data_IF_661078762711
#
_entry.id   IF_661078762711
#
_cell.length_a   1.000
_cell.length_b   1.000
_cell.length_c   1.000
_cell.angle_alpha   90.00
_cell.angle_beta   90.00
_cell.angle_gamma   90.00
#
_symmetry.space_group_name_H-M   'P 1'
#
loop_
_entity.id
_entity.type
_entity.pdbx_description
1 polymer ?
#
# COMPACT_ATOMS: atom_id res chain seq x y z
N UNK A 1 -33.76 48.06 -10.79
CA UNK A 1 -33.21 49.07 -9.78
C UNK A 1 -31.67 48.67 -9.24
N UNK A 2 -30.76 49.50 -9.27
CA UNK A 2 -30.15 50.05 -8.39
C UNK A 2 -30.30 49.64 -6.85
N UNK A 3 -29.19 49.44 -5.85
CA UNK A 3 -28.00 50.49 -5.85
C UNK A 3 -26.66 49.59 -5.06
N UNK A 4 -25.39 49.27 -5.35
CA UNK A 4 -24.20 49.69 -5.31
C UNK A 4 -24.43 50.34 -3.80
N UNK A 5 -22.82 49.52 -3.01
CA UNK A 5 -21.98 50.28 -2.19
C UNK A 5 -22.60 51.32 -0.86
N UNK A 6 -21.61 50.92 -0.20
CA UNK A 6 -20.97 52.19 1.24
C UNK A 6 -20.78 51.20 2.56
N UNK A 7 -20.34 51.47 3.17
CA UNK A 7 -18.72 52.03 3.20
C UNK A 7 -18.18 51.87 4.77
N UNK A 8 -16.97 51.11 4.91
CA UNK A 8 -16.11 51.64 6.09
C UNK A 8 -15.91 52.06 6.70
N UNK A 9 -16.25 53.01 7.65
CA UNK A 9 -15.10 54.26 8.52
C UNK A 9 -14.22 53.47 9.90
N UNK A 10 -13.18 54.07 9.52
CA UNK A 10 -12.46 54.07 10.65
C UNK A 10 -12.70 55.02 11.81
N UNK A 11 -12.89 55.55 12.97
CA UNK A 11 -12.51 56.15 13.97
C UNK A 11 -11.26 55.83 14.89
N UNK A 12 -10.15 56.80 14.63
CA UNK A 12 -8.76 57.27 15.48
C UNK A 12 -9.45 58.52 16.70
N UNK A 13 -9.09 58.28 17.66
CA UNK A 13 -9.44 59.11 18.87
C UNK A 13 -8.22 59.05 19.17
N UNK A 14 -7.66 60.32 19.44
CA UNK A 14 -6.54 60.52 19.83
C UNK A 14 -6.86 61.36 21.67
N UNK A 15 -5.86 61.30 22.34
CA UNK A 15 -5.62 61.56 23.52
C UNK A 15 -6.25 62.60 24.16
N UNK A 16 -6.44 63.07 25.09
CA UNK A 16 -6.67 64.31 25.89
C UNK A 16 -6.51 63.92 27.14
N UNK A 17 -4.78 64.75 27.79
CA UNK A 17 -4.72 64.69 28.94
C UNK A 17 -5.60 65.44 29.97
N UNK A 18 -5.30 65.15 31.44
CA UNK A 18 -5.66 66.02 32.14
C UNK A 18 -5.00 65.33 33.46
N UNK A 19 -4.27 66.40 34.37
CA UNK A 19 -3.44 66.09 35.73
C UNK A 19 -4.07 66.58 36.58
N UNK A 20 -4.65 65.50 37.97
CA UNK A 20 -4.63 66.42 39.21
C UNK A 20 -5.34 65.68 40.31
N UNK A 21 -4.60 65.29 41.21
CA UNK A 21 -5.26 64.99 42.75
C UNK A 21 -4.91 63.58 43.17
N UNK A 22 -4.12 63.82 44.36
CA UNK A 22 -3.53 62.44 45.28
C UNK A 22 -4.55 62.11 45.93
N UNK A 23 -4.23 60.30 46.15
CA UNK A 23 -5.06 59.91 47.61
C UNK A 23 -3.62 58.87 47.30
N UNK A 24 -2.23 58.79 47.93
CA UNK A 24 -1.70 57.86 48.68
C UNK A 24 -2.12 56.47 49.62
N UNK A 25 -3.07 55.33 49.23
CA UNK A 25 -3.33 54.45 49.92
C UNK A 25 -2.17 53.36 49.25
N UNK A 26 -0.89 52.53 50.26
CA UNK A 26 -0.46 51.43 49.88
C UNK A 26 -1.26 50.39 49.28
N UNK A 27 -0.99 50.73 47.60
CA UNK A 27 -1.62 49.29 46.80
C UNK A 27 -1.25 47.78 47.34
N UNK A 28 -1.84 46.68 47.21
CA UNK A 28 -1.51 45.49 48.07
C UNK A 28 -0.76 45.52 46.47
N UNK A 29 0.26 44.47 47.22
CA UNK A 29 1.39 43.69 45.82
C UNK A 29 0.56 42.80 45.32
N UNK A 30 0.25 42.90 44.28
CA UNK A 30 -0.19 41.75 43.28
C UNK A 30 0.55 40.41 43.18
N UNK A 31 -0.01 39.61 43.57
CA UNK A 31 0.29 38.11 44.06
C UNK A 31 1.25 37.72 42.41
N UNK A 32 2.06 37.05 42.78
CA UNK A 32 2.96 36.46 41.33
C UNK A 32 1.74 36.16 40.28
N UNK A 33 1.64 36.47 39.57
CA UNK A 33 0.90 36.07 38.46
C UNK A 33 0.75 34.76 38.50
N UNK A 34 0.49 33.25 38.44
CA UNK A 34 0.86 32.09 38.16
C UNK A 34 1.34 31.72 36.80
N UNK A 35 2.56 31.56 36.60
CA UNK A 35 3.78 31.10 35.62
C UNK A 35 2.66 30.69 34.96
N UNK A 36 2.28 31.22 33.19
CA UNK A 36 1.72 30.52 32.79
C UNK A 36 2.19 28.90 32.31
N UNK A 37 1.15 28.43 32.22
CA UNK A 37 1.46 26.97 32.28
C UNK A 37 1.76 27.01 30.95
N UNK A 38 3.40 25.78 30.52
CA UNK A 38 3.74 25.65 29.67
C UNK A 38 2.72 24.89 28.73
N UNK A 39 2.03 25.76 27.99
CA UNK A 39 0.75 25.34 27.23
C UNK A 39 1.45 24.99 26.35
N UNK A 40 1.80 23.43 25.54
CA UNK A 40 2.12 23.16 24.87
C UNK A 40 1.40 23.97 23.62
N UNK A 41 2.34 24.18 22.22
CA UNK A 41 1.49 25.07 21.62
C UNK A 41 0.75 24.38 21.14
N UNK A 42 -0.49 24.96 20.96
CA UNK A 42 -1.18 24.55 19.71
C UNK A 42 -1.10 23.83 18.41
N UNK A 43 -1.75 22.51 18.27
CA UNK A 43 -1.06 22.20 16.88
C UNK A 43 -2.06 22.05 15.77
N UNK A 44 -2.33 23.75 14.97
CA UNK A 44 -2.84 23.60 13.65
C UNK A 44 -2.65 23.01 12.89
N UNK A 45 -1.81 21.55 12.83
CA UNK A 45 -1.67 20.53 11.40
C UNK A 45 -2.86 19.21 12.55
N UNK A 46 -2.66 18.92 13.60
CA UNK A 46 -3.13 18.25 14.36
C UNK A 46 -4.61 17.95 14.89
N UNK A 47 -5.01 19.73 14.40
CA UNK A 47 -6.38 19.79 15.08
C UNK A 47 -7.55 19.87 14.16
N UNK A 48 -7.51 19.61 12.92
CA UNK A 48 -8.01 18.64 11.64
C UNK A 48 -8.44 17.66 11.49
N UNK A 49 -7.27 16.68 11.84
CA UNK A 49 -7.24 15.39 11.88
C UNK A 49 -7.77 14.70 13.38
N UNK A 50 -7.43 15.70 14.60
CA UNK A 50 -8.41 15.41 15.67
C UNK A 50 -9.72 15.37 15.60
N UNK A 51 -10.37 16.20 14.82
CA UNK A 51 -11.81 15.78 15.19
C UNK A 51 -12.73 14.53 14.34
N UNK A 52 -12.08 13.72 13.74
CA UNK A 52 -12.08 12.59 13.19
C UNK A 52 -11.32 11.21 13.93
N UNK A 53 -10.12 11.95 14.98
CA UNK A 53 -9.19 11.07 15.21
C UNK A 53 -8.84 11.05 16.81
N UNK A 54 -9.88 11.52 17.53
CA UNK A 54 -9.51 11.99 18.90
C UNK A 54 -8.89 10.81 19.60
N UNK A 55 -8.82 9.90 19.24
CA UNK A 55 -7.84 8.87 20.16
C UNK A 55 -6.76 8.83 19.49
N UNK A 56 -6.46 9.17 18.35
CA UNK A 56 -4.83 9.13 17.57
C UNK A 56 -3.85 10.43 18.44
N UNK A 57 -3.08 9.46 19.04
CA UNK A 57 -1.65 10.65 19.51
C UNK A 57 -0.55 11.18 18.35
N UNK A 58 -1.45 12.33 17.77
CA UNK A 58 -0.53 13.20 17.13
C UNK A 58 0.75 13.89 17.64
N UNK A 59 1.17 13.63 18.68
CA UNK A 59 2.25 14.15 18.88
C UNK A 59 3.70 13.51 18.74
N UNK A 60 3.00 12.29 18.42
CA UNK A 60 4.15 10.99 17.62
C UNK A 60 3.90 10.94 15.98
N UNK A 61 4.85 10.92 15.32
CA UNK A 61 4.91 11.14 13.88
C UNK A 61 6.38 11.11 13.37
N UNK A 62 6.61 10.41 12.00
CA UNK A 62 7.36 10.52 11.68
C UNK A 62 7.70 11.02 10.44
N UNK A 63 6.56 11.61 9.93
CA UNK A 63 6.19 12.65 8.43
C UNK A 63 5.40 13.99 9.24
N UNK A 64 5.23 14.96 8.51
CA UNK A 64 4.29 16.27 8.47
C UNK A 64 3.01 15.76 8.28
N UNK A 65 2.26 16.02 9.07
CA UNK A 65 0.86 16.45 8.49
C UNK A 65 0.53 16.28 7.49
N UNK A 66 1.17 17.97 7.29
CA UNK A 66 1.09 18.32 5.81
C UNK A 66 1.16 17.70 4.27
N UNK A 67 1.84 16.60 4.60
CA UNK A 67 1.88 15.60 3.46
C UNK A 67 0.94 14.66 3.48
N UNK A 68 -0.39 14.83 4.57
CA UNK A 68 -1.20 13.68 4.53
C UNK A 68 -2.34 14.62 4.48
N UNK A 69 -3.26 13.63 3.33
CA UNK A 69 -4.47 14.45 2.76
C UNK A 69 -5.64 13.68 3.13
N UNK A 70 -6.94 14.11 2.96
CA UNK A 70 -8.09 13.08 3.03
C UNK A 70 -8.46 12.64 1.57
N UNK A 71 -8.99 11.59 1.43
CA UNK A 71 -9.16 10.96 0.23
C UNK A 71 -10.82 10.70 0.40
N UNK A 72 -11.64 11.99 0.73
CA UNK A 72 -13.06 11.83 0.67
C UNK A 72 -13.61 10.44 1.50
N UNK A 73 -13.29 10.12 2.52
CA UNK A 73 -13.82 8.93 2.98
C UNK A 73 -13.60 9.28 4.29
N UNK A 74 -14.87 8.49 5.07
CA UNK A 74 -14.68 8.40 7.05
C UNK A 74 -13.75 7.20 7.20
N UNK A 75 -13.32 7.00 8.27
CA UNK A 75 -12.45 5.72 8.90
C UNK A 75 -13.82 4.31 8.58
N UNK A 76 -13.17 3.52 7.84
CA UNK A 76 -13.91 2.22 7.36
C UNK A 76 -14.82 2.41 6.42
N UNK A 77 -14.97 3.84 5.66
CA UNK A 77 -15.83 4.08 5.12
C UNK A 77 -15.58 3.66 3.59
N UNK A 78 -14.45 2.81 3.65
CA UNK A 78 -13.95 1.73 2.57
C UNK A 78 -14.26 0.48 3.25
N UNK A 79 -15.24 -0.47 4.16
CA UNK A 79 -15.57 -1.34 4.63
C UNK A 79 -14.12 -2.75 4.27
N UNK A 80 -12.89 -2.43 5.55
CA UNK A 80 -12.41 -3.83 5.84
C UNK A 80 -12.95 -5.03 5.60
N UNK A 81 -12.50 -6.32 5.30
CA UNK A 81 -12.52 -8.04 5.48
C UNK A 81 -12.24 -8.11 6.72
N UNK A 82 -12.46 -8.60 7.27
CA UNK A 82 -12.19 -9.77 8.81
C UNK A 82 -12.73 -10.89 8.15
N UNK A 83 -11.48 -11.75 8.22
CA UNK A 83 -12.11 -13.59 8.31
C UNK A 83 -12.37 -14.00 10.22
N UNK A 84 -12.88 -14.95 10.05
CA UNK A 84 -13.06 -15.43 10.99
C UNK A 84 -12.53 -15.69 11.60
N UNK A 85 -12.04 -15.32 13.68
CA UNK A 85 -11.28 -15.53 14.43
C UNK A 85 -9.38 -14.64 13.96
N UNK A 86 -9.81 -14.07 13.14
CA UNK A 86 -8.84 -13.21 12.56
C UNK A 86 -8.94 -11.86 13.67
N UNK A 87 -9.52 -11.04 14.02
CA UNK A 87 -9.89 -9.78 14.55
C UNK A 87 -10.69 -10.07 16.28
N UNK A 88 -9.60 -9.19 17.04
CA UNK A 88 -9.96 -9.28 18.30
C UNK A 88 -10.91 -7.59 18.76
N UNK A 89 -10.84 -6.69 17.62
CA UNK A 89 -11.40 -5.27 17.99
C UNK A 89 -12.23 -5.51 16.24
N UNK A 90 -13.33 -5.73 16.48
CA UNK A 90 -14.52 -5.54 15.06
C UNK A 90 -14.83 -4.12 15.12
N UNK A 91 -14.80 -3.60 13.70
CA UNK A 91 -15.54 -2.81 12.95
C UNK A 91 -17.04 -2.51 13.25
N UNK A 92 -17.18 -1.75 13.01
CA UNK A 92 -18.76 -2.07 12.78
C UNK A 92 -19.21 -1.73 11.41
N UNK A 93 -17.95 -1.59 10.37
CA UNK A 93 -18.45 -0.92 9.14
C UNK A 93 -17.77 -2.59 8.47
N UNK A 94 -17.02 -3.51 9.07
CA UNK A 94 -16.56 -4.52 8.50
C UNK A 94 -17.13 -5.40 7.83
N UNK A 95 -16.88 -6.09 6.48
CA UNK A 95 -17.09 -7.43 5.75
C UNK A 95 -16.38 -8.80 6.10
N UNK A 96 -17.10 -10.06 5.59
CA UNK A 96 -16.23 -10.93 6.01
C UNK A 96 -15.30 -11.50 4.83
N UNK A 97 -14.52 -11.87 5.64
CA UNK A 97 -13.13 -12.81 4.42
C UNK A 97 -13.53 -14.05 4.72
N UNK A 98 -14.02 -14.17 3.47
CA UNK A 98 -14.82 -16.19 3.53
C UNK A 98 -13.81 -16.19 1.74
N UNK A 99 -13.19 -17.52 2.46
CA UNK A 99 -12.59 -18.40 1.41
C UNK A 99 -13.09 -19.61 1.05
N UNK A 100 -12.98 -19.96 -0.38
CA UNK A 100 -13.35 -20.92 -0.42
C UNK A 100 -12.14 -22.09 -1.76
N UNK A 101 -12.19 -23.17 -2.10
CA UNK A 101 -11.34 -23.71 -2.85
C UNK A 101 -10.89 -23.18 -3.73
N UNK A 102 -9.66 -22.96 -4.43
CA UNK A 102 -9.58 -22.22 -5.58
C UNK A 102 -9.90 -22.27 -6.78
N UNK A 103 -10.02 -23.95 -6.90
CA UNK A 103 -10.56 -24.74 -8.18
C UNK A 103 -12.05 -24.87 -8.52
N UNK A 104 -12.74 -24.51 -7.17
CA UNK A 104 -14.49 -23.85 -7.19
C UNK A 104 -14.79 -22.65 -7.19
N UNK A 105 -13.62 -21.85 -7.64
CA UNK A 105 -14.32 -20.52 -8.04
C UNK A 105 -14.23 -20.26 -9.14
N UNK A 106 -15.55 -19.49 -9.59
CA UNK A 106 -15.91 -19.27 -10.45
C UNK A 106 -15.51 -17.55 -11.47
N UNK A 107 -13.73 -17.52 -11.29
CA UNK A 107 -13.66 -16.08 -11.87
C UNK A 107 -12.75 -16.02 -12.96
N UNK A 108 -13.02 -15.50 -13.92
CA UNK A 108 -12.49 -15.47 -14.97
C UNK A 108 -10.54 -15.62 -14.69
N UNK A 109 -9.65 -16.40 -15.67
CA UNK A 109 -8.34 -16.67 -15.69
C UNK A 109 -7.68 -15.36 -15.57
N UNK A 110 -7.86 -14.58 -16.28
CA UNK A 110 -7.45 -13.27 -16.47
C UNK A 110 -6.72 -12.33 -15.71
N UNK A 111 -8.58 -12.55 -14.66
CA UNK A 111 -8.22 -11.42 -13.08
C UNK A 111 -6.64 -11.23 -12.59
N UNK A 112 -6.50 -10.43 -12.17
CA UNK A 112 -5.37 -10.58 -11.56
C UNK A 112 -5.81 -10.46 -10.08
N UNK A 113 -5.12 -11.60 -9.05
CA UNK A 113 -4.75 -12.06 -7.79
C UNK A 113 -4.03 -11.32 -6.92
N UNK A 114 -3.20 -11.07 -6.02
CA UNK A 114 -2.39 -10.77 -5.01
C UNK A 114 -2.75 -12.11 -4.39
N UNK A 115 -1.38 -13.03 -3.95
CA UNK A 115 -1.39 -13.71 -3.02
C UNK A 115 -0.27 -14.19 -2.19
N UNK A 116 -0.74 -14.43 -0.80
CA UNK A 116 0.50 -15.36 0.57
C UNK A 116 0.27 -16.51 0.63
N UNK A 117 1.84 -16.76 0.80
CA UNK A 117 2.02 -18.69 1.07
C UNK A 117 2.67 -18.08 2.38
N UNK A 118 2.23 -19.01 3.05
CA UNK A 118 2.71 -18.89 4.59
C UNK A 118 2.32 -20.35 5.57
N UNK A 119 3.71 -21.15 5.75
CA UNK A 119 3.63 -22.56 6.43
C UNK A 119 2.89 -23.62 5.39
N UNK A 120 3.12 -23.84 4.11
CA UNK A 120 2.32 -24.20 3.57
C UNK A 120 1.24 -23.63 2.56
N UNK A 121 0.56 -23.07 3.54
CA UNK A 121 -0.75 -22.51 3.13
C UNK A 121 -0.89 -21.27 2.24
N UNK A 122 -1.91 -21.39 0.90
CA UNK A 122 -1.62 -20.74 0.01
C UNK A 122 -3.16 -20.10 -0.53
N UNK A 123 -2.86 -18.76 0.32
CA UNK A 123 -4.64 -17.85 -0.03
C UNK A 123 -4.65 -17.01 -1.39
N UNK A 124 -5.33 -16.51 -2.68
CA UNK A 124 -5.66 -15.67 -2.94
C UNK A 124 -6.70 -14.57 -2.81
N UNK A 125 -6.24 -13.05 -3.09
CA UNK A 125 -7.05 -12.06 -2.69
C UNK A 125 -7.04 -11.62 -4.24
N UNK A 126 -8.37 -11.67 -4.72
CA UNK A 126 -8.81 -10.77 -6.24
C UNK A 126 -8.78 -9.67 -6.14
N UNK A 127 -7.79 -8.77 -7.07
CA UNK A 127 -8.00 -7.21 -6.63
C UNK A 127 -9.20 -6.32 -7.07
N UNK A 128 -10.24 -7.50 -8.06
CA UNK A 128 -11.62 -6.80 -8.09
C UNK A 128 -12.42 -6.51 -6.83
N UNK A 129 -12.05 -7.83 -5.70
CA UNK A 129 -12.65 -7.54 -4.36
C UNK A 129 -11.98 -6.31 -3.53
N UNK A 130 -10.14 -6.23 -3.37
CA UNK A 130 -9.56 -5.50 -2.88
C UNK A 130 -9.80 -4.20 -3.50
N UNK A 131 -10.11 -3.75 -4.42
CA UNK A 131 -10.51 -2.44 -5.26
C UNK A 131 -11.43 -1.78 -4.14
N UNK A 132 -12.38 -2.44 -3.50
CA UNK A 132 -14.03 -2.06 -2.97
C UNK A 132 -13.54 -2.09 -1.08
N UNK A 133 -12.65 -2.87 -0.87
CA UNK A 133 -12.16 -3.44 0.44
C UNK A 133 -10.20 -2.45 1.32
N UNK A 134 -9.97 -2.77 0.16
CA UNK A 134 -8.52 -2.60 0.55
C UNK A 134 -7.42 -2.99 1.75
N UNK A 135 -8.71 -3.42 2.32
CA UNK A 135 -7.55 -4.12 4.06
C UNK A 135 -8.41 -5.40 3.77
N UNK A 136 -7.64 -6.56 3.86
CA UNK A 136 -8.03 -7.94 4.45
C UNK A 136 -7.39 -8.28 5.77
N UNK A 137 -7.76 -8.58 6.83
CA UNK A 137 -6.95 -8.81 8.21
C UNK A 137 -7.44 -10.82 8.27
N UNK A 138 -6.51 -11.57 8.04
CA UNK A 138 -6.63 -12.89 7.77
C UNK A 138 -5.47 -13.85 8.79
N UNK A 139 -5.93 -14.64 8.80
CA UNK A 139 -5.06 -15.66 9.65
C UNK A 139 -4.15 -16.66 8.11
N UNK A 140 -3.23 -16.98 7.74
CA UNK A 140 -2.39 -17.55 6.93
C UNK A 140 -1.19 -18.41 7.33
N UNK A 141 -1.12 -19.84 7.21
CA UNK A 141 -0.65 -21.06 7.95
C UNK A 141 -0.42 -20.62 9.51
N UNK A 142 -1.60 -20.14 9.84
CA UNK A 142 -1.43 -20.00 11.56
C UNK A 142 -0.87 -18.36 11.85
N UNK A 143 -0.05 -17.79 10.52
CA UNK A 143 0.26 -15.99 10.81
C UNK A 143 -0.82 -15.15 10.78
N UNK A 144 -0.91 -14.20 11.98
CA UNK A 144 -1.68 -13.16 11.33
C UNK A 144 -1.04 -12.41 10.32
N UNK A 145 -2.11 -12.26 9.66
CA UNK A 145 -1.41 -11.62 8.48
C UNK A 145 -2.22 -10.57 7.88
N UNK A 146 -2.00 -9.34 7.57
CA UNK A 146 -2.98 -8.04 6.67
C UNK A 146 -2.58 -8.15 4.90
N UNK A 147 -3.57 -8.53 4.12
CA UNK A 147 -3.63 -7.86 2.89
C UNK A 147 -3.93 -6.83 2.46
N UNK A 148 -3.09 -5.78 1.27
CA UNK A 148 -3.65 -4.46 1.19
C UNK A 148 -3.41 -4.51 0.18
N UNK A 149 -4.33 -3.63 -0.59
CA UNK A 149 -4.10 -3.05 -2.01
C UNK A 149 -4.59 -1.56 -2.47
N UNK A 150 -3.96 -0.65 -2.70
CA UNK A 150 -3.79 0.37 -2.78
C UNK A 150 -4.01 0.63 -4.79
N UNK A 151 -5.62 0.75 -5.15
CA UNK A 151 -5.95 1.08 -6.49
C UNK A 151 -5.26 1.98 -6.87
N UNK A 152 -4.45 3.51 -6.37
CA UNK A 152 -3.96 4.85 -6.68
C UNK A 152 -2.79 4.45 -6.56
N UNK A 153 -1.99 3.70 -6.63
CA UNK A 153 -0.67 2.75 -6.30
C UNK A 153 0.00 1.84 -7.26
N UNK A 154 -1.47 0.83 -7.40
CA UNK A 154 -1.16 -0.31 -8.28
C UNK A 154 -0.44 -1.26 -6.90
N UNK A 155 -0.28 -0.96 -5.85
CA UNK A 155 0.30 -1.42 -5.00
C UNK A 155 -0.40 -2.51 -3.65
N UNK A 156 -0.06 -4.21 -4.55
CA UNK A 156 -0.67 -5.25 -3.10
C UNK A 156 0.39 -5.58 -2.86
N UNK A 157 0.37 -5.17 -1.00
CA UNK A 157 0.94 -5.80 -0.01
C UNK A 157 0.74 -6.84 0.77
N UNK A 158 1.47 -7.53 1.92
CA UNK A 158 0.76 -8.54 2.62
C UNK A 158 2.10 -8.17 3.43
N UNK A 159 1.87 -7.94 5.09
CA UNK A 159 2.36 -7.53 6.38
C UNK A 159 2.04 -9.18 7.69
N UNK A 160 3.43 -9.30 8.50
CA UNK A 160 2.52 -10.14 9.37
C UNK A 160 2.13 -8.57 10.36
N UNK A 161 1.28 -8.69 11.01
CA UNK A 161 -0.01 -7.59 11.93
C UNK A 161 0.76 -8.00 13.65
N UNK A 162 1.59 -8.66 13.70
CA UNK A 162 2.16 -9.09 14.98
C UNK A 162 3.14 -7.69 15.58
N UNK A 163 2.48 -7.09 16.31
CA UNK A 163 3.81 -5.70 16.72
C UNK A 163 4.34 -6.10 18.27
N UNK A 164 5.11 -6.69 19.04
CA UNK A 164 5.46 -7.38 20.13
C UNK A 164 4.72 -8.22 20.80
N UNK A 165 3.52 -8.54 21.66
CA UNK A 165 2.46 -9.69 22.00
C UNK A 165 0.98 -8.87 21.57
N UNK A 166 1.00 -7.64 20.59
CA UNK A 166 0.08 -7.27 20.49
C UNK A 166 -0.40 -7.44 19.25
N UNK A 167 -1.29 -8.60 18.27
CA UNK A 167 -1.87 -8.87 17.24
C UNK A 167 -2.86 -7.45 16.84
N UNK A 168 -2.28 -6.73 15.36
CA UNK A 168 -3.22 -5.48 15.34
C UNK A 168 -4.45 -5.97 14.30
N UNK A 169 -5.42 -5.37 14.17
CA UNK A 169 -6.72 -5.40 13.48
C UNK A 169 -6.33 -3.69 12.98
N UNK A 170 -6.55 -4.14 11.56
CA UNK A 170 -6.72 -2.91 10.61
C UNK A 170 -7.70 -2.49 9.60
N UNK A 171 -8.09 -0.78 9.56
CA UNK A 171 -8.68 -0.55 8.79
C UNK A 171 -8.39 0.51 7.85
N UNK A 172 -8.89 0.79 6.83
CA UNK A 172 -8.74 1.98 5.64
C UNK A 172 -9.20 3.26 6.61
N UNK A 173 -8.16 4.07 6.45
CA UNK A 173 -8.39 5.58 6.89
C UNK A 173 -8.73 6.54 6.76
N UNK A 174 -9.32 6.23 5.76
CA UNK A 174 -9.14 7.47 4.04
C UNK A 174 -8.27 8.37 4.21
N UNK A 175 -7.47 8.08 4.69
CA UNK A 175 -6.15 9.25 4.22
C UNK A 175 -5.14 8.81 3.57
N UNK A 176 -4.39 9.70 2.93
CA UNK A 176 -3.46 9.53 1.78
C UNK A 176 -2.25 10.16 1.52
N UNK A 177 -1.26 10.01 1.72
CA UNK A 177 0.18 10.25 1.87
C UNK A 177 0.92 9.87 0.07
N UNK A 178 1.00 10.80 -0.53
CA UNK A 178 1.71 10.38 -1.90
C UNK A 178 0.61 9.57 -2.66
N UNK A 179 -0.70 9.56 -2.58
CA UNK A 179 -1.52 8.94 -3.17
C UNK A 179 -2.16 7.55 -2.56
N UNK A 180 -0.80 6.98 -1.78
CA UNK A 180 -0.85 5.43 -1.15
C UNK A 180 -1.65 5.69 0.14
N UNK A 181 -2.61 4.61 0.42
CA UNK A 181 -3.33 4.53 1.58
C UNK A 181 -2.88 4.43 2.61
N UNK A 182 -3.21 5.30 3.90
CA UNK A 182 -2.75 5.01 4.70
C UNK A 182 -3.87 4.09 5.39
N UNK A 183 -3.40 3.03 6.25
CA UNK A 183 -4.25 2.07 6.95
C UNK A 183 -4.08 2.80 8.75
N UNK A 184 -5.34 1.80 9.42
CA UNK A 184 -5.06 2.09 10.69
C UNK A 184 -5.38 1.17 11.70
N UNK A 185 -4.84 1.02 12.76
CA UNK A 185 -4.64 -0.26 13.74
C UNK A 185 -5.76 -0.08 14.70
N UNK A 186 -6.96 -0.74 15.47
CA UNK A 186 -7.79 -0.49 16.03
C UNK A 186 -7.41 -0.53 17.44
N UNK A 187 -6.21 -0.80 17.83
CA UNK A 187 -5.39 -0.96 18.92
C UNK A 187 -5.70 0.18 19.76
N UNK A 188 -4.95 1.01 18.89
CA UNK A 188 -3.61 2.22 19.41
C UNK A 188 -4.18 3.38 18.81
N UNK A 189 -4.77 3.26 17.37
CA UNK A 189 -4.96 4.53 16.27
C UNK A 189 -4.23 5.03 15.39
N UNK A 190 -3.17 4.35 15.75
CA UNK A 190 -1.96 4.40 14.75
C UNK A 190 -2.46 4.79 13.48
N UNK A 191 -1.62 5.21 12.21
CA UNK A 191 -1.77 5.60 10.94
C UNK A 191 -0.34 4.51 10.59
N UNK A 192 -0.39 3.93 9.57
CA UNK A 192 0.56 3.04 9.01
C UNK A 192 0.47 3.28 7.42
N UNK A 193 1.45 3.98 7.05
CA UNK A 193 1.99 3.82 5.66
C UNK A 193 1.54 2.53 4.78
N UNK A 194 0.94 2.40 3.52
CA UNK A 194 0.96 1.29 3.19
C UNK A 194 2.27 0.66 2.99
N UNK A 195 2.56 1.46 1.51
CA UNK A 195 3.65 1.04 0.97
C UNK A 195 4.71 0.64 1.72
N UNK A 196 5.01 0.94 2.65
CA UNK A 196 6.28 1.16 4.12
C UNK A 196 6.30 -0.28 4.90
N UNK A 197 5.11 -0.35 4.86
CA UNK A 197 4.43 -1.24 6.74
C UNK A 197 5.06 0.02 7.58
N UNK A 198 5.02 0.92 7.73
CA UNK A 198 6.22 1.90 8.43
C UNK A 198 4.45 2.58 9.28
N UNK A 199 4.35 2.57 10.56
CA UNK A 199 3.54 3.14 11.44
C UNK A 199 3.75 5.04 11.38
N UNK A 200 3.44 6.06 10.75
CA UNK A 200 3.99 7.33 10.73
C UNK A 200 3.11 8.39 11.50
N UNK A 201 2.09 7.97 12.35
CA UNK A 201 1.02 8.74 13.25
C UNK A 201 0.81 7.63 14.48
N UNK A 202 1.33 8.41 15.64
CA UNK A 202 0.30 7.96 16.60
C UNK A 202 0.96 6.54 17.63
N UNK A 203 0.64 6.02 18.46
CA UNK A 203 1.47 5.16 19.51
C UNK A 203 2.83 4.87 18.88
N UNK A 204 2.05 3.61 17.48
CA UNK A 204 3.53 3.05 17.01
C UNK A 204 4.22 3.96 16.07
N UNK A 205 4.69 5.19 16.08
CA UNK A 205 5.30 6.05 15.25
C UNK A 205 6.73 5.33 14.72
N UNK A 206 7.03 5.26 13.93
CA UNK A 206 8.81 4.86 13.90
C UNK A 206 8.49 3.23 13.73
N UNK A 207 7.57 2.35 14.02
CA UNK A 207 7.64 1.03 14.09
C UNK A 207 7.17 0.28 12.74
N UNK A 208 8.22 -0.41 11.52
CA UNK A 208 7.47 -0.87 10.34
C UNK A 208 7.14 -2.41 11.41
N UNK A 209 6.35 -3.11 10.41
CA UNK A 209 5.67 -4.10 9.94
C UNK A 209 6.62 -4.85 8.96
N UNK A 210 6.31 -6.41 9.48
CA UNK A 210 7.44 -7.45 8.86
C UNK A 210 6.92 -7.83 7.49
N UNK A 211 7.36 -7.60 6.54
CA UNK A 211 6.72 -7.80 4.99
C UNK A 211 6.31 -9.64 5.15
N UNK A 212 5.63 -9.53 3.67
CA UNK A 212 5.47 -10.92 3.40
C UNK A 212 5.08 -10.92 2.02
N UNK A 213 5.73 -11.41 1.05
CA UNK A 213 6.09 -11.59 -0.73
C UNK A 213 4.20 -11.74 -0.72
N UNK A 214 3.68 -10.99 -1.58
CA UNK A 214 2.49 -10.67 -2.25
C UNK A 214 2.51 -10.23 -3.63
N UNK A 215 3.48 -11.02 -4.56
CA UNK A 215 3.04 -10.76 -5.72
C UNK A 215 1.67 -10.57 -6.56
N UNK A 216 1.55 -9.96 -7.33
CA UNK A 216 0.35 -9.67 -8.30
C UNK A 216 0.44 -10.89 -9.67
N UNK A 217 -0.63 -11.74 -10.00
CA UNK A 217 -0.55 -12.79 -10.83
C UNK A 217 -2.05 -12.83 -11.61
N UNK A 218 -1.92 -13.69 -12.58
CA UNK A 218 -3.61 -13.79 -12.98
C UNK A 218 -3.83 -15.19 -12.49
N UNK A 219 -5.35 -15.11 -11.70
CA UNK A 219 -6.19 -16.15 -10.74
C UNK A 219 -5.99 -17.16 -11.70
N UNK A 220 -5.89 -17.91 -13.25
CA UNK A 220 -5.54 -18.89 -13.74
C UNK A 220 -3.96 -18.98 -13.40
N UNK A 221 -3.05 -18.77 -13.17
CA UNK A 221 -1.21 -19.03 -12.30
C UNK A 221 -1.42 -19.19 -11.32
N UNK A 222 -2.48 -18.39 -10.14
CA UNK A 222 -2.34 -18.98 -9.26
C UNK A 222 -3.05 -20.25 -9.10
N UNK A 223 -4.01 -20.92 -10.05
CA UNK A 223 -4.81 -21.90 -9.45
C UNK A 223 -3.89 -23.20 -10.30
N UNK A 224 -3.01 -22.69 -11.14
CA UNK A 224 -2.13 -23.64 -12.05
C UNK A 224 -0.66 -23.89 -10.69
N UNK A 225 -0.53 -22.78 -9.99
CA UNK A 225 0.51 -23.17 -8.90
C UNK A 225 0.26 -23.23 -7.96
N UNK A 226 -0.78 -23.29 -7.60
CA UNK A 226 -1.32 -23.73 -6.11
C UNK A 226 -2.94 -24.36 -6.55
N UNK A 227 -3.17 -25.67 -6.57
CA UNK A 227 -3.99 -26.59 -7.01
C UNK A 227 -5.20 -26.33 -5.75
N UNK A 228 -4.41 -26.39 -4.64
CA UNK A 228 -4.93 -26.85 -3.35
C UNK A 228 -5.25 -25.46 -2.35
N UNK A 229 -4.89 -24.47 -3.38
CA UNK A 229 -4.60 -22.88 -2.59
C UNK A 229 -6.32 -22.65 -2.19
N UNK A 230 -6.89 -21.75 -1.52
CA UNK A 230 -7.84 -21.14 -1.07
C UNK A 230 -8.29 -19.48 -1.72
N UNK A 231 -8.79 -19.07 -2.21
CA UNK A 231 -9.53 -17.87 -2.58
C UNK A 231 -10.27 -17.08 -1.93
N UNK A 232 -10.05 -15.36 -2.01
CA UNK A 232 -11.57 -15.00 -1.31
C UNK A 232 -11.95 -15.01 -2.17
N UNK A 233 -13.27 -15.08 -1.42
CA UNK A 233 -15.03 -15.20 -2.22
C UNK A 233 -15.61 -13.88 -2.25
N UNK A 234 -16.78 -13.53 -3.02
CA UNK A 234 -16.95 -11.96 -3.11
C UNK A 234 -18.42 -12.06 -2.06
N UNK A 235 -18.38 -13.64 -1.47
CA UNK A 235 -19.57 -13.19 -0.44
C UNK A 235 -19.01 -12.69 1.07
N UNK A 236 -18.89 -11.11 0.54
CA UNK A 236 -18.50 -10.81 1.81
C UNK A 236 -19.45 -9.82 3.06
N UNK A 237 -20.79 -10.38 2.18
CA UNK A 237 -21.53 -9.56 3.40
C UNK A 237 -21.81 -7.65 3.53
N UNK A 238 -21.18 -7.47 1.85
CA UNK A 238 -20.91 -6.32 1.61
C UNK A 238 -21.43 -6.15 0.49
N UNK A 239 -23.03 -5.29 0.07
CA UNK A 239 -23.24 -5.73 -1.05
C UNK A 239 -22.28 -4.17 -2.32
N UNK A 240 -21.71 -4.78 -3.37
CA UNK A 240 -21.09 -4.16 -3.92
C UNK A 240 -21.26 -5.05 -5.52
N UNK A 241 -20.50 -4.35 -6.41
CA UNK A 241 -20.21 -4.59 -7.97
C UNK A 241 -19.41 -5.22 -8.01
N UNK A 242 -18.81 -6.56 -7.06
CA UNK A 242 -17.26 -6.57 -7.75
C UNK A 242 -16.75 -7.45 -9.56
N UNK A 243 -15.73 -7.20 -9.67
CA UNK A 243 -15.33 -7.01 -10.86
C UNK A 243 -15.63 -5.83 -11.89
N UNK A 244 -16.37 -4.66 -11.82
CA UNK A 244 -16.80 -3.52 -12.00
C UNK A 244 -15.54 -2.64 -11.02
N UNK A 245 -14.81 -1.77 -11.99
CA UNK A 245 -13.65 -0.98 -12.15
C UNK A 245 -14.21 0.23 -11.46
N UNK A 246 -13.82 0.94 -10.25
CA UNK A 246 -14.39 2.03 -9.98
C UNK A 246 -13.60 3.35 -10.60
N UNK A 247 -12.20 2.95 -11.03
CA UNK A 247 -10.91 3.39 -11.50
C UNK A 247 -11.17 3.37 -13.31
N UNK A 248 -12.00 3.57 -13.45
CA UNK A 248 -12.23 2.98 -15.21
C UNK A 248 -11.11 3.80 -16.20
N UNK A 249 -10.03 3.51 -16.74
CA UNK A 249 -9.16 3.98 -17.36
C UNK A 249 -7.83 4.80 -16.73
N UNK A 250 -7.74 4.46 -15.68
CA UNK A 250 -7.06 5.33 -14.27
C UNK A 250 -5.30 4.96 -14.69
N UNK A 251 -5.09 3.23 -15.39
CA UNK A 251 -3.89 2.61 -15.58
C UNK A 251 -3.49 3.60 -17.35
N UNK A 252 -4.21 4.32 -18.22
CA UNK A 252 -3.82 4.98 -19.12
C UNK A 252 -2.50 5.73 -18.95
N UNK A 253 -1.15 5.45 -19.85
CA UNK A 253 0.31 6.23 -19.81
C UNK A 253 0.22 7.97 -19.89
N UNK A 254 -1.30 7.94 -20.44
CA UNK A 254 -1.15 9.82 -20.62
C UNK A 254 -2.17 10.13 -19.47
N UNK A 255 -2.31 9.45 -18.48
CA UNK A 255 -3.39 9.76 -17.45
C UNK A 255 -1.72 10.35 -15.99
N UNK A 256 -2.56 11.57 -15.45
CA UNK A 256 -1.98 11.88 -14.17
C UNK A 256 -2.58 11.69 -13.14
N UNK A 257 -1.15 11.22 -11.98
CA UNK A 257 -1.72 10.74 -10.47
C UNK A 257 -3.18 11.52 -9.87
N UNK A 258 -3.66 10.49 -9.65
CA UNK A 258 -4.79 10.90 -9.01
C UNK A 258 -4.67 11.30 -7.16
N UNK A 259 -4.89 12.61 -6.34
CA UNK A 259 -4.91 12.71 -5.35
C UNK A 259 -3.10 12.73 -4.70
N UNK A 260 -2.01 12.84 -5.72
CA UNK A 260 -0.97 13.28 -5.68
C UNK A 260 -0.53 14.49 -5.76
N UNK A 261 0.52 15.18 -4.48
CA UNK A 261 0.57 16.39 -4.42
C UNK A 261 2.19 16.06 -4.72
N UNK A 262 2.21 17.41 -5.40
CA UNK A 262 4.02 17.74 -6.49
C UNK A 262 4.10 17.26 -7.54
N UNK A 263 4.94 16.91 -8.17
CA UNK A 263 5.29 16.69 -9.21
C UNK A 263 6.44 15.42 -9.39
N UNK A 264 5.30 14.40 -10.10
CA UNK A 264 6.07 12.86 -10.59
C UNK A 264 7.27 13.05 -10.80
N UNK A 265 8.04 12.31 -10.89
CA UNK A 265 9.29 12.01 -11.01
C UNK A 265 9.00 11.49 -12.79
N UNK A 266 10.60 12.35 -13.40
CA UNK A 266 10.50 12.59 -14.92
C UNK A 266 11.04 11.40 -15.59
N UNK A 267 11.99 10.24 -14.55
CA UNK A 267 12.42 8.94 -15.00
C UNK A 267 11.58 8.13 -15.88
N UNK A 268 10.63 8.50 -15.81
CA UNK A 268 9.36 7.34 -16.00
C UNK A 268 8.39 8.19 -16.51
N UNK A 269 7.41 7.36 -17.18
CA UNK A 269 5.93 7.88 -17.41
C UNK A 269 5.35 7.74 -15.79
N UNK A 270 4.38 8.68 -15.40
CA UNK A 270 3.73 8.26 -13.95
C UNK A 270 3.33 6.94 -13.58
N UNK A 271 2.18 6.58 -15.00
CA UNK A 271 1.61 5.54 -14.88
C UNK A 271 2.17 4.20 -15.31
N UNK A 272 3.55 4.26 -15.68
CA UNK A 272 4.53 3.11 -15.90
C UNK A 272 4.55 2.08 -14.43
N UNK A 273 3.96 0.93 -14.66
CA UNK A 273 4.24 -0.29 -13.77
C UNK A 273 5.95 -0.42 -13.69
N UNK A 274 6.66 -0.69 -12.23
CA UNK A 274 7.68 -0.87 -12.18
C UNK A 274 7.56 -2.64 -11.38
N UNK A 275 8.75 -3.43 -11.34
CA UNK A 275 9.21 -4.09 -9.85
C UNK A 275 9.96 -3.23 -9.39
N UNK A 276 9.43 -2.78 -8.10
CA UNK A 276 10.19 -2.18 -7.08
C UNK A 276 10.86 -2.94 -6.36
N UNK A 277 12.68 -3.27 -6.16
CA UNK A 277 13.06 -3.94 -5.27
C UNK A 277 13.65 -2.65 -4.03
N UNK A 278 13.46 -2.79 -2.62
CA UNK A 278 13.48 -1.83 -1.95
C UNK A 278 14.72 -2.46 -1.15
N UNK A 279 15.81 -1.77 -1.20
CA UNK A 279 17.09 -2.23 -0.58
C UNK A 279 18.12 -0.76 0.40
N UNK A 280 18.77 -1.01 1.16
CA UNK A 280 19.39 0.00 1.95
C UNK A 280 21.03 0.10 1.23
N UNK A 281 21.44 -0.35 -0.17
CA UNK A 281 22.29 0.11 -0.72
C UNK A 281 21.68 1.13 -2.21
N UNK A 282 20.39 1.36 -1.98
CA UNK A 282 19.96 1.67 -3.01
C UNK A 282 19.09 0.86 -4.00
N UNK A 283 17.33 1.54 -3.95
CA UNK A 283 16.57 0.28 -4.50
C UNK A 283 16.46 0.16 -6.24
N UNK A 284 16.07 -0.75 -6.85
CA UNK A 284 15.81 -1.25 -8.02
C UNK A 284 14.68 -0.86 -8.31
N UNK A 285 14.27 -0.29 -9.56
CA UNK A 285 13.00 -0.06 -10.17
C UNK A 285 12.85 -1.08 -11.93
N UNK A 286 12.23 -1.96 -12.07
CA UNK A 286 12.74 -2.49 -13.10
C UNK A 286 11.17 -2.32 -14.07
N UNK A 287 11.51 -1.19 -15.09
CA UNK A 287 9.82 -1.03 -15.50
C UNK A 287 9.60 -2.70 -16.29
N UNK A 288 7.81 -2.37 -16.57
CA UNK A 288 6.98 -3.28 -17.14
C UNK A 288 7.44 -3.06 -18.51
N UNK A 289 7.47 -2.20 -19.37
CA UNK A 289 7.77 -2.47 -20.37
C UNK A 289 8.76 -2.86 -20.98
N UNK A 290 10.32 -2.68 -19.94
CA UNK A 290 11.08 -3.40 -20.37
C UNK A 290 10.93 -4.81 -20.14
N UNK A 291 10.40 -5.67 -19.14
CA UNK A 291 10.16 -6.70 -18.83
C UNK A 291 9.37 -7.90 -19.87
N UNK A 292 8.50 -6.64 -20.54
CA UNK A 292 7.74 -7.02 -21.58
C UNK A 292 8.40 -7.82 -23.14
N UNK A 293 9.59 -6.67 -22.65
CA UNK A 293 10.44 -7.23 -23.81
C UNK A 293 11.50 -8.45 -23.67
N UNK A 294 12.32 -8.40 -22.56
CA UNK A 294 13.60 -9.14 -22.09
C UNK A 294 13.01 -10.18 -21.55
N UNK A 295 11.48 -10.50 -20.56
CA UNK A 295 11.06 -11.44 -20.36
C UNK A 295 11.54 -12.20 -18.94
N UNK A 296 12.85 -12.00 -18.75
CA UNK A 296 13.54 -12.43 -17.63
C UNK A 296 14.87 -10.88 -17.37
N UNK A 297 14.94 -10.57 -16.23
CA UNK A 297 16.22 -9.76 -16.19
C UNK A 297 16.89 -10.09 -14.73
N UNK A 298 18.11 -10.30 -15.08
CA UNK A 298 19.20 -11.00 -13.46
C UNK A 298 19.07 -9.64 -12.84
N UNK A 299 19.88 -9.04 -11.79
CA UNK A 299 20.09 -8.10 -10.79
C UNK A 299 20.67 -8.27 -9.48
N UNK A 300 21.23 -7.14 -8.90
CA UNK A 300 22.13 -7.81 -7.89
C UNK A 300 21.14 -6.74 -6.45
N UNK A 301 20.62 -7.36 -5.46
CA UNK A 301 20.28 -6.67 -4.63
C UNK A 301 20.75 -6.89 -3.31
N UNK A 302 21.57 -5.85 -2.55
CA UNK A 302 22.16 -5.91 -1.62
C UNK A 302 23.16 -7.42 -1.55
N UNK A 303 23.91 -7.45 -2.31
CA UNK A 303 24.87 -8.29 -2.88
C UNK A 303 23.97 -10.12 -2.90
N UNK A 304 22.60 -10.04 -3.20
CA UNK A 304 21.66 -10.94 -3.12
C UNK A 304 21.47 -11.52 -4.75
N UNK A 305 21.89 -12.12 -5.35
CA UNK A 305 21.33 -12.24 -6.93
C UNK A 305 19.99 -13.00 -6.82
N UNK A 306 19.19 -11.63 -7.65
CA UNK A 306 17.99 -11.89 -7.95
C UNK A 306 17.57 -12.06 -9.63
N UNK A 307 16.30 -12.78 -9.68
CA UNK A 307 16.18 -12.92 -11.27
C UNK A 307 14.43 -12.25 -11.11
N UNK A 308 13.92 -11.16 -11.99
CA UNK A 308 12.61 -11.28 -12.00
C UNK A 308 12.18 -11.61 -12.90
N UNK A 309 11.21 -12.43 -12.66
CA UNK A 309 10.07 -12.93 -14.22
C UNK A 309 9.21 -12.30 -14.70
N UNK A 310 8.68 -12.00 -15.77
CA UNK A 310 7.39 -11.64 -16.09
C UNK A 310 6.72 -12.43 -17.34
N UNK A 311 5.85 -12.55 -17.47
CA UNK A 311 4.91 -13.49 -18.06
C UNK A 311 3.39 -13.02 -18.52
N UNK A 312 3.15 -12.85 -19.64
CA UNK A 312 1.61 -12.46 -20.02
C UNK A 312 0.35 -12.98 -19.49
N UNK A 313 -1.09 -12.57 -19.72
CA UNK A 313 -1.84 -13.29 -19.29
C UNK A 313 -2.63 -13.15 -18.25
N UNK A 314 -2.36 -11.80 -17.56
CA UNK A 314 -3.14 -10.52 -16.53
C UNK A 314 -3.57 -9.28 -16.72
N UNK A 315 -5.18 -9.16 -16.85
CA UNK A 315 -5.52 -8.01 -16.85
C UNK A 315 -5.58 -7.25 -16.01
N UNK A 316 -5.28 -5.71 -16.27
CA UNK A 316 -5.16 -4.80 -15.29
C UNK A 316 -6.76 -5.13 -14.50
N UNK A 317 -6.22 -4.23 -13.30
CA UNK A 317 -7.72 -4.46 -12.35
C UNK A 317 -7.74 -2.93 -12.53
N UNK A 318 -7.15 -1.44 -13.48
CA UNK A 318 -7.35 -0.42 -13.50
C UNK A 318 -7.92 0.47 -14.70
N UNK A 319 -7.58 -0.24 -15.65
CA UNK A 319 -7.95 -0.47 -17.16
C UNK A 319 -9.45 -0.27 -17.46
N UNK A 320 -9.79 -0.68 -17.92
CA UNK A 320 -11.41 -1.15 -18.55
C UNK A 320 -12.36 -1.42 -17.49
N UNK A 321 -13.90 -0.63 -17.98
CA UNK A 321 -14.88 -0.69 -16.87
C UNK A 321 -15.35 -2.60 -16.29
N UNK A 322 -14.72 -3.42 -16.87
CA UNK A 322 -15.42 -5.11 -16.58
C UNK A 322 -13.45 -5.42 -17.28
N UNK A 323 -13.28 -6.01 -15.30
CA UNK A 323 -11.28 -5.85 -15.29
C UNK A 323 -11.27 -7.37 -16.08
N UNK A 324 -12.01 -8.41 -16.39
CA UNK A 324 -11.53 -9.45 -17.52
C UNK A 324 -11.10 -9.49 -18.90
N UNK A 325 -11.84 -8.37 -19.68
CA UNK A 325 -11.63 -7.62 -20.85
C UNK A 325 -10.80 -7.03 -20.88
N UNK A 326 -9.70 -6.59 -19.78
CA UNK A 326 -8.76 -5.22 -19.74
C UNK A 326 -7.77 -5.52 -20.38
N UNK A 327 -6.67 -4.58 -20.83
CA UNK A 327 -5.35 -4.79 -21.56
C UNK A 327 -4.72 -5.64 -20.36
N UNK A 328 -3.81 -6.94 -21.23
CA UNK A 328 -2.96 -7.59 -20.58
C UNK A 328 -1.49 -6.52 -20.29
N UNK A 329 -1.38 -6.47 -19.00
CA UNK A 329 -0.08 -5.86 -18.19
C UNK A 329 0.89 -7.18 -17.89
N UNK A 330 0.52 -8.06 -17.97
CA UNK A 330 1.26 -9.80 -17.77
C UNK A 330 1.50 -9.49 -15.50
N UNK A 331 2.53 -10.77 -15.26
CA UNK A 331 2.84 -10.33 -13.93
C UNK A 331 4.33 -10.82 -13.79
N UNK A 332 4.73 -10.01 -13.05
CA UNK A 332 6.14 -10.23 -12.22
C UNK A 332 6.12 -10.87 -11.56
N UNK A 333 7.26 -11.61 -10.85
CA UNK A 333 7.20 -12.02 -10.08
C UNK A 333 8.94 -11.94 -9.63
N UNK A 334 9.53 -12.00 -8.38
CA UNK A 334 10.87 -11.81 -8.09
C UNK A 334 11.71 -12.76 -7.06
N UNK A 335 12.12 -13.55 -7.58
CA UNK A 335 12.82 -14.43 -6.14
C UNK A 335 14.58 -14.23 -6.43
N UNK A 336 15.08 -14.70 -5.42
CA UNK A 336 16.74 -14.99 -4.98
C UNK A 336 17.22 -16.15 -6.15
N UNK A 337 17.79 -16.25 -7.24
CA UNK A 337 18.18 -17.05 -8.36
C UNK A 337 18.99 -17.76 -7.52
N UNK A 338 19.00 -18.56 -6.41
CA UNK A 338 19.60 -19.77 -5.90
C UNK A 338 18.91 -21.12 -5.55
N UNK A 339 19.82 -22.24 -5.86
CA UNK A 339 19.44 -23.09 -5.46
C UNK A 339 20.38 -24.03 -5.36
N UNK A 340 20.20 -24.14 -3.60
CA UNK A 340 21.53 -24.65 -2.93
C UNK A 340 22.55 -23.51 -2.84
N UNK A 341 23.60 -23.65 -3.13
CA UNK A 341 24.85 -22.66 -3.42
C UNK A 341 25.09 -22.54 -4.97
N UNK A 342 24.44 -22.90 -5.71
CA UNK A 342 24.62 -22.80 -6.92
C UNK A 342 23.16 -21.05 -6.93
N UNK A 343 24.27 -20.20 -8.07
CA UNK A 343 23.53 -19.24 -8.65
C UNK A 343 22.76 -19.47 -9.94
N UNK A 344 21.61 -19.49 -10.01
CA UNK A 344 21.19 -19.68 -11.93
C UNK A 344 20.94 -18.81 -12.67
N UNK A 345 21.13 -19.02 -13.85
CA UNK A 345 20.87 -17.87 -15.03
C UNK A 345 19.54 -18.37 -15.75
N UNK A 346 18.91 -17.40 -15.99
CA UNK A 346 17.35 -18.16 -16.00
C UNK A 346 16.99 -17.35 -17.66
N UNK A 347 16.59 -17.75 -18.80
CA UNK A 347 16.03 -18.06 -20.01
C UNK A 347 14.58 -17.85 -19.90
N UNK A 348 13.99 -17.30 -21.29
CA UNK A 348 12.12 -17.85 -21.70
C UNK A 348 12.42 -18.78 -22.26
N UNK A 349 11.40 -20.07 -21.59
CA UNK A 349 11.36 -21.34 -22.21
C UNK A 349 10.42 -21.60 -23.42
N UNK A 350 9.54 -20.66 -23.06
CA UNK A 350 8.14 -20.80 -24.01
C UNK A 350 6.89 -20.35 -22.87
N UNK A 351 5.57 -20.24 -23.12
CA UNK A 351 4.54 -20.36 -22.53
C UNK A 351 4.40 -19.60 -21.22
N UNK A 352 5.37 -18.59 -20.91
CA UNK A 352 5.47 -18.05 -19.36
C UNK A 352 6.09 -18.69 -18.46
N UNK A 353 6.63 -19.62 -18.73
CA UNK A 353 7.94 -21.00 -18.44
C UNK A 353 9.38 -20.26 -18.35
N UNK A 354 10.32 -20.54 -17.47
CA UNK A 354 11.36 -19.84 -17.65
C UNK A 354 12.80 -21.01 -16.94
N UNK A 355 13.81 -20.98 -18.27
CA UNK A 355 14.60 -22.01 -17.87
C UNK A 355 15.89 -21.93 -17.31
N UNK A 356 16.82 -22.53 -16.68
CA UNK A 356 18.14 -21.86 -15.65
C UNK A 356 19.10 -23.03 -16.77
N UNK A 357 20.16 -21.77 -17.14
CA UNK A 357 21.09 -22.40 -18.46
C UNK A 357 22.01 -23.46 -18.03
N UNK A 358 22.13 -23.72 -16.23
CA UNK A 358 23.03 -24.48 -15.70
C UNK A 358 22.47 -26.14 -15.33
N UNK A 359 21.59 -25.96 -15.16
CA UNK A 359 20.93 -27.49 -14.76
C UNK A 359 19.93 -27.64 -15.98
N UNK A 360 19.37 -27.08 -16.67
CA UNK A 360 18.31 -26.97 -17.85
C UNK A 360 16.73 -27.33 -17.33
N UNK A 361 16.85 -26.74 -16.05
CA UNK A 361 15.66 -27.36 -15.44
C UNK A 361 14.58 -26.31 -16.16
N UNK A 362 13.30 -26.11 -16.05
CA UNK A 362 12.20 -25.24 -15.81
C UNK A 362 11.48 -25.06 -15.37
N UNK A 363 11.07 -23.76 -14.77
CA UNK A 363 10.40 -23.41 -13.67
C UNK A 363 8.94 -22.02 -13.96
N UNK A 364 8.38 -22.42 -13.66
CA UNK A 364 7.02 -21.97 -13.04
C UNK A 364 6.88 -20.50 -13.33
N UNK A 365 6.38 -19.19 -13.31
CA UNK A 365 6.26 -17.74 -12.82
C UNK A 365 6.28 -17.49 -11.37
N UNK A 366 5.52 -18.63 -10.20
CA UNK A 366 5.54 -18.86 -9.03
C UNK A 366 6.68 -19.70 -8.74
N UNK A 367 7.92 -20.22 -9.56
CA UNK A 367 9.02 -20.37 -8.57
C UNK A 367 9.45 -21.59 -8.67
N UNK A 368 8.27 -22.24 -8.91
CA UNK A 368 8.30 -23.90 -9.00
C UNK A 368 9.32 -24.50 -10.19
N UNK A 369 10.17 -25.33 -9.36
CA UNK A 369 10.25 -26.21 -10.95
C UNK A 369 9.67 -27.58 -11.17
N UNK A 370 9.19 -27.37 -12.52
CA UNK A 370 8.44 -28.40 -12.74
C UNK A 370 9.15 -29.52 -13.69
N UNK A 371 10.41 -29.05 -14.41
CA UNK A 371 10.86 -30.11 -15.11
C UNK A 371 12.65 -29.98 -15.14
N UNK A 372 13.25 -31.49 -15.12
CA UNK A 372 14.46 -31.31 -15.12
C UNK A 372 14.82 -31.37 -13.63
N UNK A 373 16.39 -31.43 -13.74
CA UNK A 373 16.94 -31.97 -12.05
C UNK A 373 16.37 -31.61 -11.22
N UNK A 374 16.13 -30.33 -11.14
CA UNK A 374 15.26 -29.46 -9.82
C UNK A 374 14.51 -29.91 -9.67
N UNK A 375 13.60 -30.51 -10.32
CA UNK A 375 12.01 -30.40 -10.72
C UNK A 375 11.51 -31.00 -9.10
N UNK A 376 10.06 -30.05 -8.57
CA UNK A 376 9.73 -30.03 -6.93
C UNK A 376 10.80 -29.06 -6.14
N UNK A 377 11.73 -28.61 -6.64
CA UNK A 377 12.51 -27.13 -6.08
C UNK A 377 11.51 -25.88 -5.89
N UNK A 378 11.03 -25.22 -4.85
CA UNK A 378 11.22 -24.17 -4.89
C UNK A 378 12.08 -22.66 -4.47
N UNK A 379 12.03 -21.67 -5.66
CA UNK A 379 12.86 -20.75 -5.37
C UNK A 379 12.27 -19.75 -4.20
N UNK A 380 12.90 -19.23 -3.29
CA UNK A 380 12.61 -18.26 -2.25
C UNK A 380 12.21 -16.93 -2.99
N UNK A 381 11.07 -16.29 -2.82
CA UNK A 381 10.70 -15.31 -3.03
C UNK A 381 11.66 -13.76 -2.45
N UNK A 382 11.51 -13.34 -3.31
CA UNK A 382 12.98 -11.80 -2.90
C UNK A 382 11.51 -10.43 -2.94
N UNK A 383 11.45 -9.68 -1.34
CA UNK A 383 10.89 -8.65 -1.54
C UNK A 383 10.37 -7.79 -2.54
N UNK A 384 9.30 -7.85 -3.20
CA UNK A 384 9.56 -6.89 -3.97
C UNK A 384 8.17 -6.19 -4.26
N UNK A 385 7.94 -5.19 -4.78
CA UNK A 385 6.44 -4.33 -4.66
C UNK A 385 6.27 -4.33 -6.63
N UNK A 386 4.70 -3.81 -7.10
CA UNK A 386 4.36 -3.49 -8.23
C UNK A 386 3.56 -2.06 -8.63
N UNK A 387 4.49 -1.11 -7.89
CA UNK A 387 3.44 -0.06 -8.00
C UNK A 387 3.77 0.78 -9.21
N UNK A 388 2.81 1.68 -9.42
CA UNK A 388 3.37 2.72 -10.44
C UNK A 388 4.11 3.71 -10.02
N UNK A 389 5.04 4.18 -11.46
CA UNK A 389 6.18 4.80 -11.00
C UNK A 389 5.93 6.23 -10.40
N UNK A 390 5.33 6.56 -10.65
CA UNK A 390 5.05 8.03 -9.47
C UNK A 390 5.11 7.92 -7.97
N UNK A 391 4.28 6.38 -7.51
CA UNK A 391 4.03 6.31 -6.39
C UNK A 391 5.12 5.63 -5.73
N UNK A 392 5.93 4.93 -6.23
CA UNK A 392 7.16 4.52 -5.93
C UNK A 392 8.34 5.40 -5.92
N UNK A 393 8.99 6.17 -7.10
CA UNK A 393 9.72 7.32 -6.81
C UNK A 393 9.45 7.98 -5.73
N UNK A 394 8.13 8.76 -5.25
CA UNK A 394 8.27 9.16 -4.05
C UNK A 394 8.57 8.65 -2.41
N UNK A 395 8.23 7.22 -2.46
CA UNK A 395 8.79 6.94 -1.37
C UNK A 395 10.54 6.39 -1.47
N UNK A 396 11.00 6.54 -2.78
CA UNK A 396 12.26 5.70 -2.84
C UNK A 396 12.99 6.55 -4.16
N UNK A 397 13.24 7.77 -4.10
CA UNK A 397 13.59 8.96 -5.01
C UNK A 397 15.22 8.70 -5.35
N UNK A 398 15.94 7.73 -4.72
CA UNK A 398 17.23 7.67 -4.85
C UNK A 398 17.16 5.83 -5.75
N UNK A 399 16.31 6.10 -6.09
CA UNK A 399 15.84 4.29 -6.91
C UNK A 399 16.21 4.40 -8.17
N UNK A 400 17.51 3.75 -8.79
CA UNK A 400 18.11 3.49 -9.96
C UNK A 400 17.27 2.47 -11.05
N UNK A 401 16.94 2.93 -11.75
CA UNK A 401 15.84 2.51 -12.88
C UNK A 401 17.06 1.43 -13.86
N UNK A 402 16.11 0.15 -13.57
CA UNK A 402 16.84 -1.10 -14.69
C UNK A 402 16.97 -0.63 -16.18
N UNK A 403 18.01 -0.34 -16.69
CA UNK A 403 18.20 -0.39 -18.17
C UNK A 403 18.27 -1.64 -18.78
N UNK A 404 18.33 -2.24 -20.32
CA UNK A 404 18.83 -3.26 -20.49
C UNK A 404 20.63 -2.41 -21.42
N UNK A 405 21.15 -3.45 -21.15
CA UNK A 405 22.09 -3.82 -21.54
C UNK A 405 22.67 -3.45 -23.18
#
# INVERSE_FOLDING_TARGET
MKLAVLLAALVAVAVAGTSCGGDSSPVPTPAPTPAASDATPFDYEAYQFSLLWPETDFSKRTVSLLEIISGGVSPDGIPPLDADGATSIASPRAGKARFVPAAAAQYPERIPVTYVVVNGEAKAYPLHILTWHEVVNDLVGGVPVVVTFCPLCNTALAFERRVGDTVLDFGVSGMLRNSDLIMWDRQTKSWWQQALGEAIVGTYAGTRLRAIPAPIVSFGEFLRSFPDGAVLSENTGVERNYGINPYDGYDRPTNTPFLFVGEPDPRLPPMERVVGLASGDGPLAVPFSALETVRVVHADVEGSPVAVFWAPGTATALGEGWIPDARDIGSATVFYRRAGEMVLEFELAGDGRFRDRGTGSVWTLAGLAVEGPLAGTRLVPAPHQVPFWFAWAAFHPETRVWQPE
#
